data_IF_192198156581
#
_entry.id   IF_192198156581
#
_cell.length_a   1.000
_cell.length_b   1.000
_cell.length_c   1.000
_cell.angle_alpha   90.00
_cell.angle_beta   90.00
_cell.angle_gamma   90.00
#
_symmetry.space_group_name_H-M   'P 1'
#
loop_
_entity.id
_entity.type
_entity.pdbx_description
1 polymer ?
#
# COMPACT_ATOMS: atom_id res chain seq x y z
N UNK A 1 23.15 6.93 -13.88
CA UNK A 1 22.37 7.21 -13.42
C UNK A 1 21.61 8.30 -13.51
N UNK A 2 20.46 8.58 -14.03
CA UNK A 2 19.94 10.16 -14.67
C UNK A 2 19.55 11.10 -12.79
N UNK A 3 20.41 12.22 -12.51
CA UNK A 3 19.74 13.07 -12.00
C UNK A 3 18.09 13.96 -12.53
N UNK A 4 17.54 13.43 -12.25
CA UNK A 4 16.33 14.23 -12.35
C UNK A 4 16.79 15.63 -12.37
N UNK A 5 16.16 16.34 -13.33
CA UNK A 5 16.26 17.80 -13.35
C UNK A 5 14.70 18.36 -13.36
N UNK A 6 14.78 18.47 -11.81
CA UNK A 6 13.42 19.29 -11.38
C UNK A 6 14.09 20.91 -11.15
N UNK A 7 12.86 21.42 -11.82
CA UNK A 7 13.49 22.86 -11.94
C UNK A 7 13.38 23.50 -10.59
N UNK A 8 14.60 24.68 -9.90
CA UNK A 8 14.84 24.75 -8.97
C UNK A 8 13.19 25.29 -7.90
N UNK A 9 12.44 25.97 -9.07
CA UNK A 9 11.19 26.31 -8.42
C UNK A 9 10.19 25.61 -8.75
N UNK A 10 10.38 24.39 -8.73
CA UNK A 10 8.89 23.25 -8.68
C UNK A 10 9.07 22.26 -7.87
N UNK A 11 8.91 22.48 -6.31
CA UNK A 11 9.31 21.98 -5.52
C UNK A 11 7.53 21.49 -5.35
N UNK A 12 7.64 20.09 -5.17
CA UNK A 12 5.98 19.20 -5.23
C UNK A 12 5.27 20.22 -4.09
N UNK A 13 4.17 20.98 -4.27
CA UNK A 13 3.26 21.43 -3.11
C UNK A 13 3.24 20.12 -1.69
N UNK A 14 3.38 20.58 -0.76
CA UNK A 14 3.11 20.28 0.37
C UNK A 14 1.90 19.20 0.71
N UNK A 15 0.87 19.49 -0.15
CA UNK A 15 -0.44 18.62 -0.01
C UNK A 15 -0.25 17.15 -0.71
N UNK A 16 0.58 17.62 -2.19
CA UNK A 16 1.14 16.50 -2.77
C UNK A 16 1.79 15.42 -2.12
N UNK A 17 3.24 15.77 -1.22
CA UNK A 17 4.04 15.00 -1.09
C UNK A 17 3.41 14.22 0.39
N UNK A 18 2.16 14.89 1.01
CA UNK A 18 1.46 14.19 2.14
C UNK A 18 0.51 13.60 1.48
N UNK A 19 -0.21 13.01 0.30
CA UNK A 19 -0.68 12.65 -0.37
C UNK A 19 -0.39 11.01 -0.90
N UNK A 20 0.77 11.22 -1.39
CA UNK A 20 1.94 10.31 -2.04
C UNK A 20 3.07 10.38 -1.49
N UNK A 21 3.46 10.81 -0.21
CA UNK A 21 4.97 10.31 -0.21
C UNK A 21 5.30 9.74 1.05
N UNK A 22 3.96 8.56 1.18
CA UNK A 22 3.82 7.37 2.23
C UNK A 22 4.20 5.89 2.12
N UNK A 23 5.16 5.76 0.65
CA UNK A 23 4.88 4.54 0.31
C UNK A 23 6.38 4.12 0.35
N UNK A 24 7.20 5.06 1.43
CA UNK A 24 8.87 4.62 1.80
C UNK A 24 9.07 4.24 3.45
N UNK A 25 9.36 3.42 3.61
CA UNK A 25 10.04 3.03 5.27
C UNK A 25 11.75 2.91 5.46
N UNK A 26 12.10 3.42 6.46
CA UNK A 26 13.03 2.74 7.03
C UNK A 26 13.77 1.85 7.13
N UNK A 27 14.96 1.50 6.63
CA UNK A 27 15.53 -0.11 6.63
C UNK A 27 16.03 0.05 7.97
N UNK A 28 15.38 -0.85 9.06
CA UNK A 28 16.54 -0.89 10.79
C UNK A 28 17.78 -0.68 10.71
N UNK A 29 18.56 -1.42 9.78
CA UNK A 29 19.85 -1.12 9.88
C UNK A 29 20.71 -0.09 9.19
N UNK A 30 20.42 0.77 8.55
CA UNK A 30 20.68 1.64 7.32
C UNK A 30 20.33 2.75 7.62
N UNK A 31 19.14 2.84 7.94
CA UNK A 31 17.92 4.05 7.60
C UNK A 31 17.63 4.54 6.52
N UNK A 32 18.38 3.75 5.33
CA UNK A 32 17.73 4.15 3.93
C UNK A 32 16.70 3.92 3.88
N UNK A 33 15.79 4.68 3.03
CA UNK A 33 14.27 4.74 2.84
C UNK A 33 14.02 3.66 1.41
N UNK A 34 13.06 2.99 1.49
CA UNK A 34 12.71 2.12 0.77
C UNK A 34 11.97 1.47 0.53
N UNK A 35 10.86 1.53 -0.76
CA UNK A 35 9.91 0.82 -1.20
C UNK A 35 8.73 0.34 0.47
N UNK A 36 8.14 0.04 0.76
CA UNK A 36 6.91 -0.98 1.36
C UNK A 36 7.22 -2.43 0.75
N UNK A 37 6.92 -2.60 -0.49
CA UNK A 37 7.28 -3.54 -1.53
C UNK A 37 8.52 -4.45 -1.37
N UNK A 38 9.99 -3.40 -0.97
CA UNK A 38 10.89 -4.19 -1.32
C UNK A 38 11.81 -5.47 -0.45
N UNK A 39 11.82 -6.91 -0.78
CA UNK A 39 12.22 -7.91 0.14
C UNK A 39 13.51 -7.97 0.47
N UNK A 40 14.52 -6.41 0.27
CA UNK A 40 15.61 -6.60 0.46
C UNK A 40 16.21 -4.89 0.34
N UNK A 41 16.92 -4.44 1.36
CA UNK A 41 17.91 -3.32 1.41
C UNK A 41 18.52 -3.38 0.23
N UNK A 42 18.74 -2.59 -1.03
CA UNK A 42 19.65 -2.18 -1.84
C UNK A 42 20.49 -1.25 -1.56
N UNK A 43 20.58 -0.94 -0.28
CA UNK A 43 21.85 -0.32 0.46
C UNK A 43 23.00 -1.34 1.34
N UNK A 44 22.22 -1.85 1.99
CA UNK A 44 22.75 -2.95 3.36
C UNK A 44 22.98 -3.81 2.81
N UNK A 45 21.60 -4.68 1.94
CA UNK A 45 21.79 -6.09 1.25
C UNK A 45 20.54 -7.11 2.73
N UNK A 46 19.75 -6.21 3.58
CA UNK A 46 19.49 -6.65 5.08
C UNK A 46 17.61 -7.13 4.11
N UNK A 47 17.63 -8.55 4.89
CA UNK A 47 15.92 -8.71 4.34
C UNK A 47 15.27 -7.98 5.10
N UNK A 48 13.88 -7.35 4.38
CA UNK A 48 13.01 -6.42 4.80
C UNK A 48 11.88 -7.33 5.62
N UNK A 49 11.34 -6.91 6.52
CA UNK A 49 10.45 -7.69 6.66
C UNK A 49 8.73 -6.82 5.83
N UNK A 50 8.36 -8.39 5.35
CA UNK A 50 7.63 -7.99 4.30
C UNK A 50 6.40 -7.79 4.78
N UNK A 51 6.13 -6.55 5.73
CA UNK A 51 4.87 -5.93 5.77
C UNK A 51 3.60 -5.81 4.81
N UNK A 52 3.63 -7.05 4.48
CA UNK A 52 2.38 -7.57 3.65
C UNK A 52 1.07 -6.57 4.17
N UNK A 53 1.15 -5.49 3.76
CA UNK A 53 -0.02 -4.86 3.98
C UNK A 53 -1.40 -5.61 3.88
N UNK A 54 -1.60 -5.87 5.16
CA UNK A 54 -3.25 -6.90 5.03
C UNK A 54 -4.54 -5.95 5.21
N UNK A 55 -4.34 -5.30 3.61
CA UNK A 55 -5.58 -5.13 3.33
C UNK A 55 -6.67 -5.65 3.69
N UNK A 56 -7.33 -5.71 4.70
CA UNK A 56 -8.45 -6.64 4.78
C UNK A 56 -9.18 -6.78 3.46
N UNK A 57 -9.63 -7.85 3.43
CA UNK A 57 -11.14 -7.96 1.83
C UNK A 57 -11.78 -6.58 2.15
N UNK A 58 -11.35 -5.65 0.96
CA UNK A 58 -11.98 -4.13 1.07
C UNK A 58 -13.54 -4.48 1.01
N UNK A 59 -14.07 -3.62 2.06
CA UNK A 59 -15.32 -3.14 2.59
C UNK A 59 -16.28 -4.01 1.41
N UNK A 60 -16.16 -2.98 0.35
CA UNK A 60 -17.49 -3.76 -0.64
C UNK A 60 -17.22 -5.51 -0.59
N UNK A 61 -16.17 -6.13 -0.79
CA UNK A 61 -16.15 -7.60 -1.07
C UNK A 61 -16.85 -7.83 0.47
N UNK A 62 -17.32 -7.25 1.50
CA UNK A 62 -17.65 -8.47 2.77
C UNK A 62 -19.19 -7.52 2.93
N UNK A 63 -19.28 -6.94 1.97
CA UNK A 63 -20.56 -6.19 1.70
C UNK A 63 -21.47 -7.00 0.34
N UNK A 64 -20.90 -7.17 -0.50
CA UNK A 64 -21.40 -8.16 -1.77
C UNK A 64 -21.36 -9.58 -1.37
N UNK A 65 -20.52 -10.15 -0.54
CA UNK A 65 -20.80 -11.75 0.11
C UNK A 65 -21.77 -11.84 1.04
N UNK A 66 -21.94 -10.51 2.00
CA UNK A 66 -23.42 -10.61 2.55
C UNK A 66 -24.13 -10.65 2.10
N UNK A 67 -24.78 -9.53 1.08
CA UNK A 67 -26.09 -9.51 0.28
C UNK A 67 -26.19 -11.06 -0.87
N UNK A 68 -25.00 -11.46 -1.53
CA UNK A 68 -25.06 -12.94 -1.82
C UNK A 68 -25.74 -14.04 -0.71
N UNK A 69 -25.41 -14.25 0.51
CA UNK A 69 -25.38 -14.96 1.63
C UNK A 69 -27.11 -14.38 1.78
N UNK A 70 -27.26 -13.61 2.03
CA UNK A 70 -28.66 -13.32 2.23
C UNK A 70 -29.43 -13.67 1.20
N UNK A 71 -29.28 -13.24 0.31
CA UNK A 71 -30.09 -13.34 -1.00
C UNK A 71 -30.53 -14.99 -1.42
N UNK A 72 -29.19 -15.86 -1.42
CA UNK A 72 -29.67 -17.21 -1.28
C UNK A 72 -30.20 -17.80 0.17
N UNK A 73 -30.37 -17.00 1.13
CA UNK A 73 -31.14 -17.65 2.56
C UNK A 73 -32.21 -17.56 2.21
N UNK A 74 -32.88 -15.94 2.01
CA UNK A 74 -34.02 -15.58 1.84
C UNK A 74 -34.63 -16.04 0.40
N UNK A 75 -34.11 -16.01 -0.50
CA UNK A 75 -34.60 -16.95 -2.05
C UNK A 75 -34.80 -18.22 -1.64
N UNK A 76 -34.06 -19.07 -0.83
CA UNK A 76 -34.08 -20.76 -0.75
C UNK A 76 -34.95 -20.82 0.37
N UNK A 77 -35.15 -19.76 1.06
CA UNK A 77 -36.35 -20.06 2.54
C UNK A 77 -38.18 -19.89 1.32
N UNK A 78 -37.74 -18.86 0.54
CA UNK A 78 -39.25 -18.80 -0.42
C UNK A 78 -39.31 -19.90 -1.43
N UNK A 79 -38.85 -21.13 -1.51
CA UNK A 79 -38.80 -21.28 -2.36
C UNK A 79 -39.13 -23.18 -2.08
#
# INVERSE_FOLDING_TARGET
>A
MGRGSTRPDECPSAEDVARFGGDTLPCPECGTHLYDEAEFCHSCGHVMPHVKEAKGPPVYVVVLVGLLVVGLVVGGLFF
#
